data_IF_234226036411
#
_entry.id   IF_234226036411
#
_cell.length_a   1.000
_cell.length_b   1.000
_cell.length_c   1.000
_cell.angle_alpha   90.00
_cell.angle_beta   90.00
_cell.angle_gamma   90.00
#
_symmetry.space_group_name_H-M   'P 1'
#
loop_
_entity.id
_entity.type
_entity.pdbx_description
1 polymer ?
#
# COMPACT_ATOMS: atom_id res chain seq x y z
N UNK A 1 -42.39 4.02 19.14
CA UNK A 1 -41.24 4.57 18.65
C UNK A 1 -40.68 3.31 18.56
N UNK A 2 -40.35 2.94 17.20
CA UNK A 2 -40.15 1.61 17.27
C UNK A 2 -39.57 0.70 15.60
N UNK A 3 -40.22 1.28 14.34
CA UNK A 3 -39.59 0.92 13.74
C UNK A 3 -38.38 1.13 13.03
N UNK A 4 -37.62 2.09 12.96
CA UNK A 4 -36.72 2.87 12.52
C UNK A 4 -35.40 1.68 12.94
N UNK A 5 -34.60 1.33 13.97
CA UNK A 5 -33.99 0.58 14.51
C UNK A 5 -33.96 -1.45 13.95
N UNK A 6 -35.29 -1.78 13.91
CA UNK A 6 -35.96 -2.66 12.81
C UNK A 6 -35.50 -3.21 11.56
N UNK A 7 -35.95 -1.64 10.77
CA UNK A 7 -35.35 -1.88 9.22
C UNK A 7 -33.51 -1.84 9.02
N UNK A 8 -33.13 -0.97 10.45
CA UNK A 8 -31.54 -1.40 10.29
C UNK A 8 -30.90 -2.35 10.57
N UNK A 9 -31.28 -3.51 11.41
CA UNK A 9 -30.84 -4.88 11.76
C UNK A 9 -31.47 -5.63 10.63
N UNK A 10 -32.34 -5.50 10.01
CA UNK A 10 -32.91 -6.38 8.66
C UNK A 10 -31.78 -6.28 7.60
N UNK A 11 -31.35 -4.53 7.05
CA UNK A 11 -30.53 -4.65 6.10
C UNK A 11 -29.12 -4.99 6.61
N UNK A 12 -28.64 -4.68 8.04
CA UNK A 12 -27.45 -4.87 8.36
C UNK A 12 -27.26 -6.64 8.09
N UNK A 13 -28.14 -7.54 8.56
CA UNK A 13 -27.97 -9.13 8.26
C UNK A 13 -27.97 -9.12 6.83
N UNK A 14 -29.00 -8.94 6.19
CA UNK A 14 -28.42 -9.10 4.58
C UNK A 14 -27.82 -9.19 4.01
N UNK A 15 -27.09 -7.84 4.30
CA UNK A 15 -25.46 -7.09 4.02
C UNK A 15 -24.46 -8.21 4.30
N UNK A 16 -24.35 -9.06 5.18
CA UNK A 16 -23.74 -9.32 6.15
C UNK A 16 -23.82 -11.19 5.43
N UNK A 17 -24.94 -11.18 5.25
CA UNK A 17 -25.42 -12.67 4.57
C UNK A 17 -25.40 -12.68 3.00
N UNK A 18 -24.89 -11.73 2.03
CA UNK A 18 -24.25 -11.86 0.89
C UNK A 18 -22.88 -12.90 0.62
N UNK A 19 -23.03 -13.61 -0.12
CA UNK A 19 -21.68 -14.71 -0.30
C UNK A 19 -20.39 -14.50 -0.66
N UNK A 20 -20.43 -12.47 -1.12
CA UNK A 20 -19.04 -11.86 -1.05
C UNK A 20 -18.16 -12.20 0.42
N UNK A 21 -19.18 -12.15 1.49
CA UNK A 21 -18.57 -11.74 2.78
C UNK A 21 -18.14 -13.82 3.36
N UNK A 22 -18.13 -14.54 2.35
CA UNK A 22 -17.79 -15.74 2.54
C UNK A 22 -15.66 -16.07 2.98
N UNK A 23 -15.47 -15.22 2.14
CA UNK A 23 -13.74 -14.79 2.32
C UNK A 23 -13.40 -14.40 3.40
N UNK A 24 -12.58 -15.25 4.80
CA UNK A 24 -12.58 -14.44 5.47
C UNK A 24 -11.50 -13.18 5.30
N UNK A 25 -10.91 -12.74 4.68
CA UNK A 25 -9.75 -11.79 4.60
C UNK A 25 -10.51 -10.42 4.19
N UNK A 26 -11.87 -10.74 3.33
CA UNK A 26 -12.41 -9.64 2.79
C UNK A 26 -13.36 -9.27 4.27
N UNK A 27 -13.62 -9.67 5.00
CA UNK A 27 -14.43 -9.65 6.35
C UNK A 27 -13.89 -8.93 7.99
N UNK A 28 -12.29 -9.71 7.19
CA UNK A 28 -11.29 -8.93 8.11
C UNK A 28 -10.83 -7.17 7.33
N UNK A 29 -10.71 -7.11 6.55
CA UNK A 29 -10.26 -6.01 5.88
C UNK A 29 -11.34 -4.99 6.05
N UNK A 30 -12.85 -5.51 6.12
CA UNK A 30 -14.46 -4.82 6.78
C UNK A 30 -14.10 -4.49 7.92
N UNK A 31 -13.81 -5.26 8.71
CA UNK A 31 -14.07 -5.15 10.49
C UNK A 31 -12.61 -3.69 11.31
N UNK A 32 -11.30 -4.31 10.05
CA UNK A 32 -10.36 -3.18 9.98
C UNK A 32 -10.52 -1.71 9.80
N UNK A 33 -11.66 -1.15 8.64
CA UNK A 33 -12.18 -0.34 7.75
C UNK A 33 -12.86 0.17 8.88
N UNK A 34 -14.09 -0.45 9.67
CA UNK A 34 -15.07 -0.30 10.25
C UNK A 34 -14.64 0.34 11.68
N UNK A 35 -13.43 0.67 11.83
CA UNK A 35 -12.99 1.22 13.37
C UNK A 35 -13.06 2.77 12.94
N UNK A 36 -13.03 3.05 11.36
CA UNK A 36 -12.77 4.68 11.14
C UNK A 36 -13.96 5.04 11.40
N UNK A 37 -13.86 6.65 10.74
CA UNK A 37 -15.42 7.59 11.03
C UNK A 37 -15.85 6.80 9.40
N UNK A 38 -17.69 6.06 9.88
CA UNK A 38 -18.42 5.50 8.87
C UNK A 38 -18.69 4.43 9.49
N UNK A 39 -18.02 3.80 10.74
CA UNK A 39 -18.37 2.37 11.15
C UNK A 39 -18.86 1.31 9.81
N UNK A 40 -18.89 0.32 10.73
CA UNK A 40 -19.50 -0.71 9.83
C UNK A 40 -20.41 -0.67 9.06
N UNK A 41 -21.38 0.16 8.82
CA UNK A 41 -22.28 0.24 7.96
C UNK A 41 -21.82 0.66 6.65
N UNK A 42 -21.09 1.74 6.54
CA UNK A 42 -19.82 2.06 5.85
C UNK A 42 -18.59 0.77 5.02
N UNK A 43 -18.16 0.38 5.89
CA UNK A 43 -17.25 -0.68 5.70
C UNK A 43 -18.50 -2.00 4.82
N UNK A 44 -19.51 -1.97 5.07
CA UNK A 44 -20.04 -3.22 4.49
C UNK A 44 -21.14 -2.62 2.88
N UNK A 45 -20.70 -1.23 2.73
CA UNK A 45 -21.11 -1.21 1.30
C UNK A 45 -19.79 -0.87 0.28
N UNK A 46 -18.79 -1.27 1.23
CA UNK A 46 -17.48 -0.89 0.46
C UNK A 46 -17.45 -2.21 -0.41
N UNK A 47 -16.87 -2.03 -1.65
CA UNK A 47 -15.76 -3.21 -2.58
C UNK A 47 -14.71 -4.03 -2.12
N UNK A 48 -14.42 -4.60 -2.72
CA UNK A 48 -13.09 -5.07 -2.02
C UNK A 48 -11.98 -4.69 -2.56
N UNK A 49 -11.85 -3.86 -3.33
CA UNK A 49 -10.82 -2.94 -4.13
C UNK A 49 -11.06 -2.02 -2.99
N UNK A 50 -12.23 -1.04 -3.00
CA UNK A 50 -12.27 0.08 -2.05
C UNK A 50 -11.75 -0.34 -0.39
N UNK A 51 -11.87 -1.95 -0.39
CA UNK A 51 -11.41 -2.01 1.39
C UNK A 51 -9.97 -1.84 1.70
N UNK A 52 -9.69 -2.67 0.18
CA UNK A 52 -8.25 -2.24 0.09
C UNK A 52 -7.20 -1.29 -0.03
N UNK A 53 -8.21 -0.04 -0.96
CA UNK A 53 -7.49 1.21 -0.76
C UNK A 53 -7.59 1.85 0.57
N UNK A 54 -9.04 1.82 1.39
CA UNK A 54 -9.33 2.22 2.42
C UNK A 54 -7.95 1.78 3.46
N UNK A 55 -7.32 0.86 3.40
CA UNK A 55 -6.46 0.16 4.05
C UNK A 55 -4.37 0.53 3.80
N UNK A 56 -4.89 0.72 2.65
CA UNK A 56 -3.47 1.47 2.00
C UNK A 56 -3.49 2.72 2.05
N UNK A 57 -4.09 3.51 2.32
CA UNK A 57 -3.99 4.93 2.48
C UNK A 57 -4.13 4.82 4.58
N UNK A 58 -4.53 3.90 4.99
CA UNK A 58 -3.71 3.54 6.16
C UNK A 58 -2.15 3.48 6.69
N UNK A 59 -1.90 2.61 6.17
CA UNK A 59 -0.59 2.05 5.60
C UNK A 59 -0.03 3.32 5.28
N UNK A 60 -0.01 3.88 4.56
CA UNK A 60 0.79 5.30 3.70
C UNK A 60 0.66 6.20 4.68
N UNK A 61 -0.47 6.19 5.78
CA UNK A 61 -0.44 7.64 6.56
C UNK A 61 0.16 6.94 8.09
N UNK A 62 0.89 5.39 8.15
CA UNK A 62 1.35 5.43 9.20
C UNK A 62 2.38 5.34 8.82
N UNK A 63 3.32 4.79 7.57
CA UNK A 63 4.73 5.28 6.81
C UNK A 63 4.67 6.53 6.90
N UNK A 64 3.65 7.63 6.60
CA UNK A 64 4.32 8.90 7.03
C UNK A 64 4.73 9.87 7.93
N UNK A 65 3.97 8.76 9.10
CA UNK A 65 4.82 9.48 10.49
C UNK A 65 6.11 8.93 10.55
N UNK A 66 7.08 8.45 9.79
CA UNK A 66 8.63 8.32 9.79
C UNK A 66 8.96 9.39 9.47
N UNK A 67 8.50 10.53 8.58
CA UNK A 67 8.55 11.87 8.02
C UNK A 67 9.23 12.61 9.09
N UNK A 68 9.90 13.45 8.93
CA UNK A 68 10.83 14.65 10.00
C UNK A 68 9.67 15.65 10.06
N UNK A 69 9.84 16.27 11.36
CA UNK A 69 8.29 17.30 11.40
C UNK A 69 8.35 18.68 10.76
N UNK A 70 9.28 18.50 9.34
CA UNK A 70 9.15 19.68 8.59
C UNK A 70 9.37 19.04 7.56
N UNK A 71 8.79 18.38 6.71
CA UNK A 71 9.12 17.43 5.98
C UNK A 71 8.40 18.24 4.77
N UNK A 72 8.44 18.63 3.60
CA UNK A 72 7.90 18.61 2.27
C UNK A 72 6.43 17.07 2.01
N UNK A 73 5.65 18.23 2.08
CA UNK A 73 4.70 17.08 1.26
C UNK A 73 4.82 15.83 0.50
N UNK A 74 5.95 16.07 -0.48
CA UNK A 74 6.29 15.55 -1.21
C UNK A 74 7.34 14.50 -0.81
N UNK A 75 8.01 14.67 0.60
CA UNK A 75 8.78 13.49 0.82
C UNK A 75 7.79 12.33 1.51
N UNK A 76 6.45 12.40 1.64
CA UNK A 76 5.39 11.51 1.66
C UNK A 76 5.44 10.31 0.62
N UNK A 77 5.55 11.41 -0.49
CA UNK A 77 5.41 10.51 -1.88
C UNK A 77 6.53 9.61 -2.53
N UNK A 78 7.86 10.01 -1.50
CA UNK A 78 9.27 9.21 -1.92
C UNK A 78 8.83 8.39 -0.71
N UNK A 79 8.31 8.30 0.06
CA UNK A 79 8.81 7.35 1.27
C UNK A 79 7.47 6.12 0.79
N UNK A 80 6.66 6.63 0.37
CA UNK A 80 5.15 5.49 -0.27
C UNK A 80 5.55 4.94 -1.66
N UNK A 81 6.51 5.48 -2.57
CA UNK A 81 6.82 4.94 -3.59
C UNK A 81 8.19 3.89 -2.81
N UNK A 82 8.95 4.15 -2.07
CA UNK A 82 9.96 3.49 -1.74
C UNK A 82 9.20 2.27 -1.00
N UNK A 83 7.96 2.50 0.11
CA UNK A 83 7.28 1.18 0.35
C UNK A 83 6.86 0.03 -0.52
N UNK A 84 6.25 1.03 -1.61
CA UNK A 84 5.88 0.25 -2.75
C UNK A 84 6.87 -0.71 -3.51
N UNK A 85 8.20 0.21 -3.76
CA UNK A 85 9.62 -1.05 -4.09
C UNK A 85 9.72 -2.41 -3.37
N UNK A 86 9.47 -1.90 -1.90
CA UNK A 86 9.76 -2.85 -1.20
C UNK A 86 8.84 -4.35 -1.37
N UNK A 87 7.26 -3.48 -0.99
CA UNK A 87 6.43 -4.63 -1.24
C UNK A 87 6.48 -5.64 -2.66
N UNK A 88 6.87 -4.66 -3.91
CA UNK A 88 6.83 -5.47 -4.89
C UNK A 88 8.05 -6.68 -5.24
N UNK A 89 8.96 -6.25 -4.55
CA UNK A 89 10.18 -6.88 -4.49
C UNK A 89 10.39 -8.16 -3.40
N UNK A 90 9.46 -7.98 -2.60
CA UNK A 90 9.79 -9.37 -1.74
C UNK A 90 10.48 -9.53 -1.12
N UNK A 91 11.63 -9.58 -1.10
CA UNK A 91 12.88 -9.49 -0.55
C UNK A 91 14.27 -8.93 -1.11
N UNK A 92 13.90 -7.55 -0.22
CA UNK A 92 14.60 -6.50 -0.14
C UNK A 92 15.56 -6.67 0.94
N UNK A 93 16.89 -6.42 0.94
CA UNK A 93 17.62 -6.37 2.03
C UNK A 93 17.74 -4.88 2.69
N UNK A 94 18.08 -4.09 3.65
CA UNK A 94 18.38 -3.02 4.03
C UNK A 94 19.29 -2.15 3.66
N UNK A 95 20.71 -2.90 3.42
CA UNK A 95 21.73 -2.69 2.38
C UNK A 95 21.08 -2.03 1.09
N UNK A 96 19.93 -2.38 0.04
CA UNK A 96 19.69 -2.04 -0.86
C UNK A 96 18.90 -0.76 -1.12
N UNK A 97 18.58 -0.37 0.18
CA UNK A 97 17.37 0.58 -0.05
C UNK A 97 18.08 1.75 -0.06
N UNK A 98 19.48 2.38 0.03
CA UNK A 98 20.60 3.47 -0.22
C UNK A 98 20.42 3.95 -1.80
N UNK A 99 21.00 2.61 -2.53
CA UNK A 99 20.55 3.11 -4.01
C UNK A 99 19.28 3.06 -4.90
N UNK A 100 17.95 3.05 -4.36
CA UNK A 100 16.88 2.72 -4.64
C UNK A 100 16.08 4.25 -4.40
N UNK A 101 16.51 4.67 -2.99
CA UNK A 101 16.37 6.08 -2.84
C UNK A 101 16.93 6.76 -3.63
N UNK A 102 18.25 6.86 -3.88
CA UNK A 102 19.16 7.76 -4.95
C UNK A 102 18.13 7.74 -6.14
N UNK A 103 18.08 6.76 -6.47
CA UNK A 103 17.91 6.64 -8.07
C UNK A 103 16.01 7.24 -8.00
N UNK A 104 14.93 6.94 -7.06
CA UNK A 104 13.92 7.28 -6.61
C UNK A 104 13.68 8.71 -6.29
N UNK A 105 14.12 9.35 -5.53
CA UNK A 105 14.68 10.52 -5.62
C UNK A 105 14.88 11.76 -6.79
N UNK A 106 15.90 11.22 -7.36
CA UNK A 106 16.17 11.92 -8.83
C UNK A 106 15.21 11.92 -9.71
N UNK A 107 14.39 11.09 -10.43
CA UNK A 107 13.14 10.78 -11.19
C UNK A 107 12.30 12.08 -11.16
N UNK A 108 11.42 12.24 -10.02
CA UNK A 108 10.71 13.18 -9.42
C UNK A 108 11.34 14.50 -9.24
N UNK A 109 12.56 14.55 -9.07
CA UNK A 109 13.22 16.04 -8.45
C UNK A 109 12.99 15.83 -6.90
N UNK A 110 12.20 15.20 -6.32
CA UNK A 110 11.87 15.40 -4.85
C UNK A 110 13.40 15.42 -4.03
N UNK A 111 13.33 16.46 -3.01
CA UNK A 111 14.68 16.68 -1.87
C UNK A 111 14.30 16.08 -1.23
N UNK A 112 14.37 14.70 -0.27
CA UNK A 112 13.98 14.40 0.76
C UNK A 112 14.75 15.48 1.72
N UNK A 113 14.63 15.99 3.06
CA UNK A 113 14.86 16.28 4.26
C UNK A 113 16.38 15.52 5.14
N UNK A 114 17.58 16.01 4.32
CA UNK A 114 18.68 15.21 4.84
C UNK A 114 19.29 14.23 3.91
N UNK A 115 18.34 14.03 2.61
CA UNK A 115 18.94 13.49 2.02
C UNK A 115 18.33 12.15 1.64
N UNK A 116 18.63 11.14 0.57
CA UNK A 116 18.30 9.86 -0.19
C UNK A 116 18.84 8.89 0.86
N UNK A 117 19.53 9.03 1.92
CA UNK A 117 20.37 8.32 2.82
C UNK A 117 19.19 8.13 4.00
N UNK A 118 18.43 9.58 4.57
CA UNK A 118 18.02 9.62 5.34
C UNK A 118 16.39 8.70 5.06
N UNK A 119 16.07 9.22 3.67
CA UNK A 119 14.80 8.47 3.51
C UNK A 119 14.70 6.59 3.52
N UNK A 120 15.79 6.43 3.04
CA UNK A 120 16.17 4.95 3.04
C UNK A 120 16.36 4.12 4.85
N UNK A 121 16.44 5.02 5.38
CA UNK A 121 17.05 4.83 6.97
C UNK A 121 15.09 4.78 7.79
N UNK A 122 14.80 6.03 7.42
CA UNK A 122 13.35 6.02 7.42
C UNK A 122 12.15 4.91 6.66
N UNK A 123 12.19 4.28 6.00
CA UNK A 123 11.03 3.57 5.30
C UNK A 123 11.38 1.61 6.24
N UNK A 124 12.98 1.77 5.93
CA UNK A 124 13.86 0.70 6.83
C UNK A 124 13.09 0.47 8.41
N UNK A 125 13.51 1.51 9.37
CA UNK A 125 12.57 1.58 10.49
C UNK A 125 11.07 1.84 9.92
N UNK A 126 10.19 2.04 9.38
CA UNK A 126 8.60 1.98 8.74
C UNK A 126 8.40 0.53 8.52
N UNK A 127 9.18 -0.14 8.05
CA UNK A 127 8.84 -2.00 7.43
C UNK A 127 9.90 -3.06 7.51
N UNK A 128 10.60 -2.54 8.87
CA UNK A 128 11.19 -3.41 9.61
C UNK A 128 10.45 -4.56 10.33
N UNK A 129 10.70 -5.82 9.55
CA UNK A 129 10.43 -7.05 10.86
C UNK A 129 11.16 -8.38 10.85
N UNK A 130 11.66 -8.32 12.28
CA UNK A 130 12.62 -9.44 12.55
C UNK A 130 14.01 -8.74 11.68
N UNK A 131 14.26 -7.99 11.74
CA UNK A 131 15.96 -7.44 10.85
C UNK A 131 15.78 -8.23 9.70
N UNK A 132 14.42 -7.66 9.03
CA UNK A 132 14.03 -7.94 7.67
C UNK A 132 12.89 -6.93 7.19
N UNK A 133 13.70 -6.18 5.71
CA UNK A 133 12.24 -5.41 5.07
C UNK A 133 11.19 -6.21 4.91
N UNK A 134 10.10 -5.74 5.92
CA UNK A 134 8.67 -6.73 5.24
C UNK A 134 8.16 -5.87 4.07
N UNK A 135 7.47 -6.69 3.00
CA UNK A 135 5.93 -6.35 2.16
C UNK A 135 5.33 -6.13 3.34
N UNK A 136 3.84 -4.65 2.67
CA UNK A 136 2.64 -4.72 3.07
C UNK A 136 2.28 -6.27 2.99
N UNK A 137 1.12 -5.99 3.93
CA UNK A 137 0.48 -7.20 3.83
C UNK A 137 -0.72 -7.02 4.47
N UNK A 138 -1.89 -7.85 3.90
CA UNK A 138 -2.31 -8.56 3.08
C UNK A 138 -1.71 -8.06 1.64
N UNK A 139 -1.48 -8.99 0.53
CA UNK A 139 -0.94 -8.75 -1.06
C UNK A 139 -2.25 -7.98 -1.57
N UNK A 140 -3.73 -7.57 -1.52
CA UNK A 140 -3.95 -6.96 -1.71
C UNK A 140 -3.77 -5.63 -1.58
N UNK A 141 -3.99 -5.17 -0.21
CA UNK A 141 -2.94 -4.36 0.21
C UNK A 141 -1.94 -3.52 -0.15
N UNK A 142 -1.24 -4.49 -0.51
CA UNK A 142 0.29 -4.12 -1.05
C UNK A 142 0.12 -3.73 -2.50
N UNK A 143 -0.75 -4.27 -3.42
CA UNK A 143 -1.60 -3.91 -4.45
C UNK A 143 -1.52 -2.45 -4.58
N UNK A 144 -2.93 -2.24 -3.59
CA UNK A 144 -3.12 -1.21 -3.67
C UNK A 144 -2.62 0.26 -3.21
N UNK A 145 -1.20 -0.03 -2.31
CA UNK A 145 -0.45 0.52 -2.41
C UNK A 145 0.56 1.18 -3.67
N UNK A 146 0.81 0.20 -4.42
CA UNK A 146 1.32 -0.12 -5.78
C UNK A 146 0.70 0.96 -6.69
N UNK A 147 -0.52 0.47 -6.45
CA UNK A 147 -1.13 1.46 -7.08
C UNK A 147 -1.26 3.12 -7.28
N UNK A 148 -1.33 3.20 -5.96
CA UNK A 148 -1.54 4.69 -5.11
C UNK A 148 0.04 5.44 -5.34
N UNK A 149 0.85 4.61 -5.28
CA UNK A 149 2.52 4.84 -5.96
C UNK A 149 2.65 5.30 -7.09
N UNK A 150 2.41 4.61 -7.99
CA UNK A 150 2.80 4.04 -9.83
C UNK A 150 1.42 4.84 -10.61
N UNK A 151 0.21 3.99 -10.14
CA UNK A 151 -1.19 3.91 -10.78
C UNK A 151 -1.25 5.44 -11.32
N UNK A 152 -1.00 6.67 -10.35
CA UNK A 152 -2.03 7.82 -11.12
C UNK A 152 -1.71 8.64 -12.45
N UNK A 153 -2.50 9.28 -13.18
CA UNK A 153 -2.06 9.58 -14.50
C UNK A 153 -1.53 11.07 -14.24
N UNK A 154 -0.46 11.42 -13.43
CA UNK A 154 -0.20 12.81 -12.82
C UNK A 154 1.56 12.39 -12.70
N UNK A 155 1.96 11.07 -12.34
CA UNK A 155 3.66 10.92 -11.66
C UNK A 155 4.29 10.25 -12.95
N UNK A 156 5.31 11.33 -13.77
CA UNK A 156 6.26 11.04 -14.56
C UNK A 156 7.07 9.77 -14.14
N UNK A 157 7.29 9.30 -14.67
CA UNK A 157 8.07 8.10 -14.21
C UNK A 157 7.75 6.98 -13.48
N UNK A 158 5.93 6.88 -13.18
CA UNK A 158 5.70 5.43 -12.58
C UNK A 158 5.58 4.21 -13.38
N UNK A 159 5.64 4.09 -14.30
CA UNK A 159 5.78 2.90 -15.44
C UNK A 159 6.97 2.22 -15.28
N UNK A 160 7.97 2.91 -15.33
CA UNK A 160 9.18 2.99 -15.47
C UNK A 160 9.66 2.32 -13.92
N UNK A 161 9.65 3.40 -12.79
CA UNK A 161 9.75 2.37 -11.64
C UNK A 161 9.13 1.58 -11.52
N UNK A 162 7.83 0.65 -12.45
CA UNK A 162 7.70 -0.06 -11.94
C UNK A 162 8.02 -1.22 -13.00
N UNK A 163 8.55 -1.43 -13.90
CA UNK A 163 9.20 -1.91 -14.77
C UNK A 163 10.71 -2.01 -14.38
N UNK A 164 11.66 -0.98 -13.45
CA UNK A 164 12.62 -1.25 -13.21
C UNK A 164 12.85 -2.31 -11.30
N UNK A 165 11.34 -2.06 -10.89
CA UNK A 165 11.22 -2.55 -9.67
C UNK A 165 11.16 -4.41 -10.23
N UNK A 166 10.49 -4.45 -11.27
CA UNK A 166 10.31 -6.08 -11.57
C UNK A 166 11.40 -6.57 -12.43
N UNK A 167 11.99 -5.65 -13.18
CA UNK A 167 13.61 -6.30 -13.41
C UNK A 167 14.63 -6.43 -11.55
N UNK A 168 14.35 -5.87 -11.10
CA UNK A 168 15.14 -5.97 -9.89
C UNK A 168 14.63 -7.56 -9.05
N UNK A 169 13.36 -7.79 -9.23
CA UNK A 169 12.33 -8.56 -8.76
C UNK A 169 12.75 -10.22 -9.38
N UNK A 170 12.67 -9.85 -10.86
CA UNK A 170 12.73 -11.02 -11.85
C UNK A 170 14.89 -11.52 -11.79
N UNK A 171 15.34 -10.83 -11.65
CA UNK A 171 16.99 -10.53 -11.52
C UNK A 171 17.07 -11.49 -10.23
N UNK A 172 16.22 -11.42 -9.35
CA UNK A 172 16.10 -12.70 -7.91
C UNK A 172 15.35 -13.64 -8.02
N UNK A 173 14.12 -13.96 -9.07
CA UNK A 173 13.94 -15.11 -9.60
C UNK A 173 14.35 -16.15 -10.75
N UNK A 174 15.28 -16.15 -11.13
CA UNK A 174 15.91 -17.36 -11.97
C UNK A 174 15.75 -18.71 -11.06
N UNK A 175 14.32 -18.66 -10.94
CA UNK A 175 13.67 -20.31 -11.05
C UNK A 175 12.28 -19.79 -10.88
N UNK A 176 11.40 -19.66 -11.75
CA UNK A 176 9.61 -19.41 -11.95
C UNK A 176 9.57 -18.60 -11.25
N UNK A 177 8.43 -17.13 -12.09
CA UNK A 177 7.59 -16.84 -11.74
C UNK A 177 7.13 -15.74 -13.05
N UNK A 178 7.04 -15.27 -14.23
CA UNK A 178 6.58 -14.88 -14.75
C UNK A 178 4.78 -14.84 -14.35
N UNK A 179 4.61 -13.13 -13.43
CA UNK A 179 3.14 -12.45 -13.82
C UNK A 179 3.06 -11.15 -14.02
N UNK A 180 2.32 -11.02 -14.62
CA UNK A 180 1.03 -9.57 -14.42
C UNK A 180 1.71 -8.64 -14.58
N UNK A 181 2.46 -7.64 -16.06
CA UNK A 181 2.38 -6.80 -15.93
C UNK A 181 2.44 -6.34 -17.51
N UNK A 182 1.83 -7.10 -18.51
CA UNK A 182 1.46 -7.25 -20.02
C UNK A 182 0.19 -7.77 -20.62
N UNK A 183 -0.80 -7.56 -19.91
CA UNK A 183 -2.20 -7.68 -20.20
C UNK A 183 -3.18 -6.64 -19.84
N UNK A 184 -2.85 -5.22 -20.07
CA UNK A 184 -3.97 -4.44 -20.47
C UNK A 184 -4.30 -3.64 -21.57
N UNK A 185 -3.80 -4.13 -22.80
CA UNK A 185 -3.74 -3.59 -24.10
C UNK A 185 -5.12 -4.55 -24.53
#
# INVERSE_FOLDING_TARGET
MEPRFQEETHSFDNRLAESRWQGPLYRMMAALVSVQPGGLPEALSLTRADLALHLADREIGRIGRFLPSAAPEESAQLLTRLAAIVTACRSLEPSELLPIAVEESAIPGIQFPGGPRVAATRIAEALSRQDRLAPIVPDTVGEAVLLSAFGGRNLPGGTQALVRTARRADQRHDANVCFAITRTC
#
